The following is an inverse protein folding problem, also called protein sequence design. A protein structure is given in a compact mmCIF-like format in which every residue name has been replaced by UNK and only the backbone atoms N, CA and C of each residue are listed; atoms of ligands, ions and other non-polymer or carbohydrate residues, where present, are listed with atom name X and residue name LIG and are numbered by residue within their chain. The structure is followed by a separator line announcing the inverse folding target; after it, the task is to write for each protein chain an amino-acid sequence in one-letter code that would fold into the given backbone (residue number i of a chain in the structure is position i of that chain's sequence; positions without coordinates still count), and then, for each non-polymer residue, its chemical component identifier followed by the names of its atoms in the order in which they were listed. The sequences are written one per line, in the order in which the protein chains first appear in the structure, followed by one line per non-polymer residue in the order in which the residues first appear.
data_IF_287552033635
#
_entry.id   IF_287552033635
#
_cell.length_a   1.000
_cell.length_b   1.000
_cell.length_c   1.000
_cell.angle_alpha   90.00
_cell.angle_beta   90.00
_cell.angle_gamma   90.00
#
_symmetry.space_group_name_H-M   'P 1'
#
loop_
_entity.id
_entity.type
_entity.pdbx_description
1 polymer ?
#
# COMPACT_ATOMS: atom_id res chain seq x y z
N UNK A 1 52.24 14.02 -13.94
CA UNK A 1 51.78 13.42 -14.33
C UNK A 1 49.96 14.52 -14.19
N UNK A 2 48.99 15.47 -14.71
CA UNK A 2 48.02 15.56 -14.56
C UNK A 2 46.71 15.07 -14.85
N UNK A 3 46.04 14.14 -14.36
CA UNK A 3 44.76 13.59 -15.06
C UNK A 3 43.59 14.23 -14.71
N UNK A 4 42.61 13.90 -14.84
CA UNK A 4 41.31 15.18 -15.00
C UNK A 4 40.05 13.97 -15.29
N UNK A 5 38.91 13.73 -14.08
CA UNK A 5 38.17 12.86 -13.81
C UNK A 5 37.05 13.25 -13.71
N UNK A 6 36.07 12.93 -14.67
CA UNK A 6 34.55 13.46 -15.35
C UNK A 6 33.76 12.74 -13.86
N UNK A 7 33.51 13.43 -12.71
CA UNK A 7 32.13 12.48 -11.73
C UNK A 7 31.34 12.56 -12.23
N UNK A 8 30.24 11.67 -11.55
CA UNK A 8 28.89 11.60 -12.12
C UNK A 8 27.90 13.14 -11.47
N UNK A 9 28.32 13.55 -10.99
CA UNK A 9 27.90 15.17 -10.81
C UNK A 9 27.85 16.28 -12.47
N UNK A 10 28.77 15.86 -12.94
CA UNK A 10 29.51 16.43 -13.92
C UNK A 10 30.51 17.56 -13.62
N UNK A 11 31.03 17.56 -12.46
CA UNK A 11 32.10 18.56 -12.39
C UNK A 11 33.65 17.46 -12.78
N UNK A 12 34.54 18.73 -13.02
CA UNK A 12 35.87 17.24 -13.52
C UNK A 12 36.95 17.78 -11.92
N UNK A 13 37.51 16.98 -12.04
CA UNK A 13 38.37 16.69 -10.56
C UNK A 13 40.33 16.63 -11.19
N UNK A 14 40.70 17.37 -10.76
CA UNK A 14 42.37 17.33 -11.29
C UNK A 14 42.98 16.50 -10.28
N UNK A 15 43.61 15.28 -10.48
CA UNK A 15 44.62 14.41 -9.87
C UNK A 15 46.00 14.65 -9.86
N UNK A 16 46.68 14.74 -9.50
CA UNK A 16 48.27 14.53 -9.25
C UNK A 16 49.11 13.44 -9.29
N UNK A 17 49.13 12.56 -10.66
CA UNK A 17 49.56 10.63 -10.52
C UNK A 17 50.35 10.62 -11.01
N UNK A 18 51.71 9.91 -10.47
CA UNK A 18 52.65 8.79 -11.21
C UNK A 18 52.66 8.03 -12.75
N UNK A 19 53.03 8.28 -13.62
CA UNK A 19 52.14 7.54 -15.32
C UNK A 19 52.13 5.63 -14.40
N UNK A 20 52.89 5.59 -13.45
CA UNK A 20 53.21 3.84 -12.99
C UNK A 20 52.06 3.41 -11.68
N UNK A 21 51.37 4.75 -11.22
CA UNK A 21 50.27 4.71 -10.34
C UNK A 21 49.48 3.58 -10.94
N UNK A 22 49.00 2.48 -9.99
CA UNK A 22 47.63 1.74 -10.45
C UNK A 22 46.48 2.44 -10.60
N UNK A 23 45.74 1.89 -11.28
CA UNK A 23 43.95 2.00 -11.10
C UNK A 23 43.56 2.45 -9.84
N UNK A 24 43.83 1.27 -8.77
CA UNK A 24 43.05 1.28 -7.96
C UNK A 24 43.59 2.72 -6.57
N UNK A 25 44.58 2.85 -7.18
CA UNK A 25 45.07 4.41 -6.53
C UNK A 25 44.63 5.22 -6.57
N UNK A 26 44.10 5.44 -8.03
CA UNK A 26 43.33 6.42 -8.64
C UNK A 26 41.76 6.07 -7.82
N UNK A 27 41.45 5.25 -7.80
CA UNK A 27 40.35 4.98 -7.21
C UNK A 27 39.98 5.55 -5.71
N UNK A 28 40.76 4.80 -4.99
CA UNK A 28 41.32 5.46 -3.65
C UNK A 28 41.26 6.88 -3.72
N UNK A 29 42.38 7.86 -4.23
CA UNK A 29 42.36 9.07 -4.54
C UNK A 29 40.59 9.79 -4.49
N UNK A 30 39.97 9.21 -5.62
CA UNK A 30 38.82 9.24 -5.90
C UNK A 30 37.60 9.10 -5.03
N UNK A 31 38.06 8.19 -3.95
CA UNK A 31 37.08 7.80 -2.81
C UNK A 31 36.99 9.09 -1.49
N UNK A 32 38.42 9.01 -1.52
CA UNK A 32 38.46 10.27 -0.56
C UNK A 32 38.07 11.73 -0.95
N UNK A 33 37.58 12.32 -2.35
CA UNK A 33 37.06 13.50 -2.23
C UNK A 33 35.67 13.08 -2.52
N UNK A 34 35.28 12.33 -3.44
CA UNK A 34 33.89 11.69 -3.62
C UNK A 34 33.15 11.09 -2.73
N UNK A 35 33.78 10.38 -1.77
CA UNK A 35 32.94 10.04 -0.78
C UNK A 35 32.16 8.32 -1.46
N UNK A 36 32.82 7.89 -2.50
CA UNK A 36 32.19 6.57 -3.29
C UNK A 36 33.58 5.59 -3.15
N UNK A 37 32.72 4.65 -2.58
CA UNK A 37 33.30 3.54 -2.02
C UNK A 37 34.50 3.29 -3.31
N UNK A 38 35.71 2.86 -3.24
CA UNK A 38 36.54 2.21 -4.45
C UNK A 38 35.84 1.47 -5.32
N UNK A 39 35.56 0.33 -4.44
CA UNK A 39 34.65 -1.32 -5.06
C UNK A 39 33.02 -0.90 -5.73
N UNK A 40 32.78 0.61 -5.85
CA UNK A 40 32.00 1.04 -6.45
C UNK A 40 31.94 1.78 -7.52
N UNK A 41 33.03 1.99 -7.95
CA UNK A 41 33.60 3.06 -8.67
C UNK A 41 34.21 1.69 -9.85
N UNK A 42 33.89 2.33 -11.27
CA UNK A 42 34.67 2.34 -12.31
C UNK A 42 34.71 3.03 -13.07
N UNK A 43 36.35 2.93 -13.82
CA UNK A 43 36.85 4.34 -14.49
C UNK A 43 37.05 3.65 -15.70
N UNK A 44 36.91 4.76 -16.85
CA UNK A 44 36.76 4.33 -18.39
C UNK A 44 37.42 5.38 -18.84
N UNK A 45 38.29 4.98 -19.75
CA UNK A 45 39.21 6.16 -20.67
C UNK A 45 39.11 5.25 -22.41
N UNK A 46 39.13 6.21 -23.29
CA UNK A 46 38.73 5.86 -24.73
C UNK A 46 37.32 4.73 -24.77
N UNK A 47 36.35 4.78 -24.06
CA UNK A 47 35.64 3.46 -24.18
C UNK A 47 36.07 2.47 -23.38
N UNK A 48 37.41 2.27 -22.96
CA UNK A 48 37.41 1.09 -22.38
C UNK A 48 37.29 1.09 -20.57
N UNK A 49 36.84 0.16 -20.27
CA UNK A 49 37.48 0.00 -18.74
C UNK A 49 38.62 -0.23 -18.35
N UNK A 50 38.65 0.05 -16.97
CA UNK A 50 39.93 0.01 -16.71
C UNK A 50 40.26 -0.89 -15.29
N UNK A 51 41.02 -1.69 -15.57
CA UNK A 51 40.81 -2.34 -14.27
C UNK A 51 42.04 -2.19 -12.93
N UNK A 52 41.80 -2.91 -11.75
CA UNK A 52 42.61 -2.40 -10.37
C UNK A 52 44.29 -2.92 -10.66
N UNK A 53 44.18 -3.86 -11.48
CA UNK A 53 45.66 -4.55 -11.05
C UNK A 53 46.85 -3.66 -12.49
N UNK A 54 46.21 -2.83 -13.30
CA UNK A 54 46.91 -2.38 -14.42
C UNK A 54 47.53 -0.64 -13.64
N UNK A 55 48.82 -0.68 -14.27
CA UNK A 55 48.71 0.61 -14.37
C UNK A 55 48.65 1.78 -15.83
N UNK A 56 47.93 3.10 -15.10
CA UNK A 56 47.88 4.38 -16.48
C UNK A 56 48.38 3.94 -17.46
N UNK A 57 49.80 4.06 -17.85
CA UNK A 57 50.90 3.70 -18.63
C UNK A 57 50.30 2.58 -19.38
N UNK A 58 49.62 1.59 -19.14
CA UNK A 58 49.26 0.50 -20.34
C UNK A 58 48.06 0.84 -20.74
N UNK A 59 47.19 1.43 -20.22
CA UNK A 59 45.88 1.87 -21.20
C UNK A 59 46.25 3.17 -22.30
N UNK A 60 47.77 3.60 -22.13
CA UNK A 60 48.45 4.53 -23.08
C UNK A 60 47.24 6.00 -22.76
N UNK A 61 47.34 6.32 -20.87
CA UNK A 61 46.85 7.50 -20.52
C UNK A 61 48.05 8.28 -20.20
N UNK A 62 48.03 9.90 -21.06
CA UNK A 62 48.72 10.61 -20.67
C UNK A 62 48.49 11.78 -19.90
N UNK A 63 49.66 12.62 -20.19
CA UNK A 63 49.41 14.11 -19.33
C UNK A 63 48.37 14.66 -19.96
N UNK A 64 47.53 15.13 -18.71
CA UNK A 64 45.94 16.02 -19.39
C UNK A 64 44.81 15.51 -20.19
N UNK A 65 44.92 13.57 -20.12
CA UNK A 65 43.93 13.19 -20.13
C UNK A 65 42.68 13.33 -19.39
N UNK A 66 41.09 12.73 -20.20
CA UNK A 66 40.27 12.94 -19.14
C UNK A 66 39.69 11.00 -18.70
N UNK A 67 39.13 10.90 -18.28
CA UNK A 67 38.86 9.39 -17.26
C UNK A 67 37.47 10.02 -17.12
N UNK A 68 37.07 8.73 -17.37
CA UNK A 68 35.21 8.93 -17.24
C UNK A 68 34.94 8.21 -15.81
N UNK A 69 33.95 8.37 -14.63
CA UNK A 69 33.96 8.12 -13.41
C UNK A 69 32.60 7.38 -13.40
N UNK A 70 32.36 5.95 -13.79
CA UNK A 70 30.63 5.61 -13.50
C UNK A 70 30.75 5.37 -12.01
N UNK A 71 29.85 4.81 -11.28
CA UNK A 71 29.35 4.05 -10.33
C UNK A 71 28.54 2.47 -10.60
N UNK A 72 28.54 1.11 -10.06
CA UNK A 72 27.57 0.64 -10.26
C UNK A 72 26.09 0.54 -9.27
N UNK A 73 25.56 0.85 -10.11
CA UNK A 73 24.04 1.20 -9.66
C UNK A 73 23.59 0.06 -9.24
N UNK A 74 23.05 -0.49 -7.82
CA UNK A 74 22.53 -1.17 -7.48
C UNK A 74 20.57 -1.06 -7.54
N UNK A 75 20.57 -1.92 -9.17
CA UNK A 75 19.37 -1.19 -9.84
C UNK A 75 17.86 -0.65 -8.91
N UNK A 76 17.00 -0.53 -9.62
CA UNK A 76 15.38 -0.26 -9.11
C UNK A 76 14.76 -1.25 -8.07
N UNK A 77 14.42 -0.92 -7.84
CA UNK A 77 13.53 -2.06 -6.72
C UNK A 77 12.46 -1.98 -7.56
N UNK A 78 11.83 -3.55 -7.12
CA UNK A 78 10.56 -4.23 -7.97
C UNK A 78 9.72 -3.06 -7.90
N UNK A 79 9.04 -2.50 -8.20
CA UNK A 79 7.84 -1.69 -8.58
C UNK A 79 6.38 -1.92 -8.39
N UNK A 80 5.77 -1.86 -7.70
CA UNK A 80 4.07 -2.42 -7.03
C UNK A 80 3.51 -2.39 -8.29
N UNK A 81 2.91 -3.76 -8.62
CA UNK A 81 2.12 -3.85 -10.07
C UNK A 81 0.85 -3.05 -9.22
N UNK A 82 0.19 -2.40 -10.23
CA UNK A 82 -1.34 -2.19 -10.13
C UNK A 82 -1.87 -3.20 -9.65
N UNK A 83 -3.01 -2.89 -8.72
CA UNK A 83 -3.75 -4.03 -8.68
C UNK A 83 -5.37 -3.85 -9.94
N UNK A 84 -5.85 -5.11 -10.22
CA UNK A 84 -6.76 -5.16 -11.07
C UNK A 84 -8.07 -6.09 -10.52
N UNK A 85 -9.31 -4.94 -10.25
CA UNK A 85 -10.02 -5.92 -9.71
C UNK A 85 -11.04 -6.47 -10.78
N UNK A 86 -11.10 -7.60 -10.07
CA UNK A 86 -11.65 -8.71 -10.97
C UNK A 86 -13.15 -8.32 -10.46
N UNK A 87 -13.52 -8.15 -9.40
CA UNK A 87 -14.87 -8.06 -9.00
C UNK A 87 -15.41 -6.72 -8.82
N UNK A 88 -17.12 -6.04 -8.58
CA UNK A 88 -17.25 -4.81 -8.39
C UNK A 88 -17.43 -4.66 -6.93
N UNK A 89 -17.84 -3.33 -7.42
CA UNK A 89 -17.60 -3.35 -5.07
C UNK A 89 -18.74 -3.31 -4.50
N UNK A 90 -18.62 -3.98 -3.69
CA UNK A 90 -20.12 -4.40 -2.98
C UNK A 90 -20.60 -3.02 -1.46
N UNK A 91 -21.96 -3.11 -1.91
CA UNK A 91 -22.77 -1.64 -1.55
C UNK A 91 -22.79 -1.93 0.06
N UNK A 92 -22.04 -1.91 1.11
CA UNK A 92 -22.89 -2.17 2.30
C UNK A 92 -24.53 -1.69 2.68
N UNK A 93 -24.98 -2.34 3.48
CA UNK A 93 -26.24 -2.10 3.85
C UNK A 93 -26.60 -1.39 4.91
N UNK A 94 -27.66 -0.17 4.47
CA UNK A 94 -27.49 0.81 5.17
C UNK A 94 -29.03 0.41 5.47
N UNK A 95 -29.67 1.43 7.16
CA UNK A 95 -30.37 0.74 8.23
C UNK A 95 -31.82 1.49 7.18
N UNK A 96 -32.55 1.61 7.25
CA UNK A 96 -34.22 2.08 6.97
C UNK A 96 -34.53 3.11 7.81
N UNK A 97 -34.20 4.42 8.20
CA UNK A 97 -35.14 5.33 9.27
C UNK A 97 -36.67 5.24 8.61
N UNK A 98 -37.34 4.91 9.45
CA UNK A 98 -38.66 4.68 9.19
C UNK A 98 -39.38 5.88 10.39
N UNK A 99 -40.18 7.34 10.26
CA UNK A 99 -40.59 7.65 10.77
C UNK A 99 -41.80 7.93 11.48
N UNK A 100 -42.00 8.11 12.82
CA UNK A 100 -42.96 7.78 13.57
C UNK A 100 -43.31 6.18 13.48
N UNK A 101 -42.35 4.69 13.24
CA UNK A 101 -43.09 3.60 13.36
C UNK A 101 -43.44 2.79 14.49
N UNK A 102 -43.99 3.20 15.42
CA UNK A 102 -44.37 2.42 17.06
C UNK A 102 -45.82 2.95 16.69
N UNK A 103 -46.10 4.23 16.18
CA UNK A 103 -47.24 4.24 15.92
C UNK A 103 -48.50 3.86 14.57
N UNK A 104 -47.81 3.46 14.01
CA UNK A 104 -48.39 1.68 13.27
C UNK A 104 -48.79 0.65 14.04
N UNK A 105 -48.16 0.26 15.38
CA UNK A 105 -48.69 -0.93 16.43
C UNK A 105 -49.71 -0.64 16.99
N UNK A 106 -50.53 0.57 16.98
CA UNK A 106 -51.42 0.67 17.94
C UNK A 106 -52.85 1.32 16.92
N UNK A 107 -54.33 1.01 16.92
CA UNK A 107 -54.94 1.65 16.24
C UNK A 107 -55.69 2.01 17.74
N UNK A 108 -56.49 3.28 17.33
CA UNK A 108 -57.53 4.85 17.96
C UNK A 108 -58.61 4.09 17.54
N UNK A 109 -59.82 4.06 18.29
CA UNK A 109 -61.33 3.91 17.76
C UNK A 109 -61.94 5.09 18.58
N UNK A 110 -62.71 5.51 17.72
CA UNK A 110 -63.58 6.70 17.72
C UNK A 110 -64.02 7.15 19.33
N UNK A 111 -64.19 6.09 19.99
CA UNK A 111 -64.42 6.34 21.74
C UNK A 111 -63.09 6.67 22.46
N UNK A 112 -62.20 6.36 21.72
CA UNK A 112 -60.10 6.85 22.66
C UNK A 112 -60.36 5.52 22.93
N UNK A 113 -60.72 4.29 22.47
CA UNK A 113 -60.09 2.95 23.31
C UNK A 113 -59.14 2.52 22.26
N UNK A 114 -58.11 1.83 22.94
CA UNK A 114 -56.11 1.91 22.13
C UNK A 114 -56.95 0.42 21.76
N UNK A 115 -56.12 -0.05 20.69
CA UNK A 115 -56.04 -1.27 20.19
C UNK A 115 -54.31 -1.88 20.06
N UNK A 116 -54.32 -2.88 20.29
CA UNK A 116 -52.54 -3.21 19.70
C UNK A 116 -52.52 -4.27 18.68
N UNK A 117 -51.62 -3.82 17.51
CA UNK A 117 -51.89 -4.47 16.19
C UNK A 117 -50.53 -5.49 16.02
N UNK A 118 -49.86 -5.26 16.97
CA UNK A 118 -48.90 -6.26 17.57
C UNK A 118 -48.93 -7.31 18.82
N UNK A 119 -48.40 -8.69 18.23
CA UNK A 119 -47.94 -9.13 20.03
C UNK A 119 -46.42 -9.03 20.42
N UNK A 120 -47.00 -8.52 21.68
CA UNK A 120 -45.80 -8.40 22.43
C UNK A 120 -45.08 -9.54 22.99
N UNK A 121 -43.84 -9.44 23.23
CA UNK A 121 -42.81 -10.85 23.32
C UNK A 121 -42.87 -11.16 24.68
N UNK A 122 -43.39 -12.79 25.25
CA UNK A 122 -43.41 -13.04 25.85
C UNK A 122 -42.36 -13.46 26.98
N UNK A 123 -40.78 -13.16 26.38
CA UNK A 123 -40.27 -13.21 26.72
C UNK A 123 -39.57 -11.99 28.46
N UNK A 124 -39.67 -13.34 29.68
CA UNK A 124 -39.72 -11.80 30.93
C UNK A 124 -38.15 -10.68 30.52
N UNK A 125 -37.34 -11.16 29.83
CA UNK A 125 -36.12 -9.92 29.14
C UNK A 125 -36.92 -8.80 28.47
N UNK A 126 -38.48 -8.82 27.49
CA UNK A 126 -38.48 -8.40 26.91
C UNK A 126 -40.46 -7.55 27.10
N UNK A 127 -41.02 -8.43 27.67
CA UNK A 127 -42.09 -8.10 28.71
C UNK A 127 -43.58 -6.92 27.88
N UNK A 128 -43.80 -6.20 28.55
CA UNK A 128 -44.58 -5.06 27.91
C UNK A 128 -44.09 -3.97 26.79
N UNK A 129 -44.48 -3.68 26.08
CA UNK A 129 -44.28 -2.31 24.95
C UNK A 129 -42.75 -3.35 23.99
N UNK A 130 -42.79 -3.91 24.26
CA UNK A 130 -41.78 -4.83 22.93
C UNK A 130 -42.50 -5.77 22.04
N UNK A 131 -42.68 -5.57 21.13
CA UNK A 131 -42.98 -5.63 19.82
C UNK A 131 -42.54 -6.90 18.96
N UNK A 132 -43.26 -8.09 18.78
CA UNK A 132 -42.86 -8.70 17.77
C UNK A 132 -42.76 -8.26 16.09
N UNK A 133 -42.02 -8.42 15.22
CA UNK A 133 -41.92 -8.27 13.94
C UNK A 133 -43.01 -9.23 13.57
N UNK A 134 -44.42 -8.47 12.63
CA UNK A 134 -44.82 -9.56 11.72
C UNK A 134 -44.09 -10.11 10.55
N UNK A 135 -43.69 -11.28 10.55
CA UNK A 135 -43.49 -11.43 8.87
C UNK A 135 -44.59 -12.66 8.56
N UNK A 136 -44.26 -12.86 6.68
CA UNK A 136 -45.06 -13.91 6.55
C UNK A 136 -45.31 -14.83 7.47
N UNK A 137 -44.31 -15.61 7.74
CA UNK A 137 -43.72 -17.06 7.96
C UNK A 137 -43.55 -17.19 9.53
N UNK A 138 -43.60 -16.16 10.34
CA UNK A 138 -42.92 -15.82 11.66
C UNK A 138 -43.37 -14.50 12.43
N UNK A 139 -43.26 -14.72 13.88
CA UNK A 139 -43.21 -13.57 14.84
C UNK A 139 -41.86 -13.64 14.82
N UNK A 140 -41.05 -12.23 15.31
CA UNK A 140 -39.49 -12.47 15.86
C UNK A 140 -39.52 -11.49 16.54
N UNK A 141 -39.25 -11.55 17.65
CA UNK A 141 -38.60 -10.34 18.68
C UNK A 141 -37.51 -9.90 18.07
N UNK A 142 -37.24 -8.65 17.52
CA UNK A 142 -35.79 -7.91 18.11
C UNK A 142 -35.07 -7.56 19.20
N UNK A 143 -34.94 -8.12 20.01
CA UNK A 143 -34.35 -7.70 21.54
C UNK A 143 -34.11 -8.98 21.81
N UNK A 144 -34.68 -10.37 22.06
CA UNK A 144 -33.88 -11.30 22.39
C UNK A 144 -34.26 -12.19 21.61
N UNK A 145 -34.44 -12.11 20.09
CA UNK A 145 -34.43 -13.21 19.06
C UNK A 145 -35.16 -14.02 19.31
N UNK A 146 -36.44 -14.40 20.13
CA UNK A 146 -37.39 -15.48 20.10
C UNK A 146 -38.30 -15.16 19.21
N UNK A 147 -38.41 -16.29 18.34
CA UNK A 147 -39.24 -16.54 16.96
C UNK A 147 -40.10 -17.87 17.49
N UNK A 148 -41.84 -17.70 16.71
CA UNK A 148 -42.22 -18.05 17.04
C UNK A 148 -42.62 -18.39 15.02
N UNK A 149 -42.79 -19.83 14.89
CA UNK A 149 -43.36 -20.06 13.05
C UNK A 149 -44.34 -20.20 13.59
N UNK A 150 -45.30 -19.64 12.26
CA UNK A 150 -46.84 -20.17 12.02
C UNK A 150 -46.78 -21.45 11.68
N UNK A 151 -47.50 -22.69 12.03
CA UNK A 151 -47.86 -24.22 11.40
C UNK A 151 -48.96 -23.34 10.33
N UNK A 152 -48.26 -23.57 9.01
CA UNK A 152 -48.90 -23.64 8.18
C UNK A 152 -49.97 -25.25 8.56
N UNK A 153 -51.52 -23.97 8.42
CA UNK A 153 -52.37 -25.55 8.67
C UNK A 153 -52.72 -26.39 7.52
N UNK A 154 -52.48 -27.38 7.96
CA UNK A 154 -52.13 -28.72 6.93
C UNK A 154 -54.29 -28.62 6.81
N UNK A 155 -53.91 -27.68 5.62
CA UNK A 155 -55.11 -27.89 4.96
C UNK A 155 -55.58 -29.47 4.32
N UNK A 156 -56.17 -30.48 5.29
CA UNK A 156 -57.35 -31.20 4.72
C UNK A 156 -58.65 -30.28 4.07
#
# INVERSE_FOLDING_TARGET
MQLFVKSLAGNTLAFEVAPSASIENVKAMIAAREGIDASFQCLSFAGKSLQDSEALSAYGVQDNSTLHLNAELLGGGKKRKKKTYTTPKKIKHKRKKVKMAILKYYKVDESGKITRLRRECPNATCGAGVFMAKHKDRQYCGKCHLTYVFQKDQQA
#
